data_IF_882943739102
#
_entry.id   IF_882943739102
#
_cell.length_a   1.000
_cell.length_b   1.000
_cell.length_c   1.000
_cell.angle_alpha   90.00
_cell.angle_beta   90.00
_cell.angle_gamma   90.00
#
_symmetry.space_group_name_H-M   'P 1'
#
loop_
_entity.id
_entity.type
_entity.pdbx_description
1 polymer ?
#
# COMPACT_ATOMS: atom_id res chain seq x y z
N UNK A 1 9.21 -39.27 6.50
CA UNK A 1 10.15 -38.57 7.08
C UNK A 1 11.33 -37.51 6.53
N UNK A 2 10.74 -37.04 5.53
CA UNK A 2 11.72 -35.77 5.45
C UNK A 2 11.11 -34.25 5.61
N UNK A 3 11.56 -34.11 6.41
CA UNK A 3 11.58 -32.68 6.60
C UNK A 3 12.43 -31.48 5.57
N UNK A 4 11.70 -30.66 5.29
CA UNK A 4 12.14 -29.66 4.40
C UNK A 4 12.35 -28.51 4.94
N UNK A 5 14.45 -28.31 5.17
CA UNK A 5 14.95 -27.58 5.50
C UNK A 5 15.11 -26.65 4.69
N UNK A 6 13.96 -25.16 4.45
CA UNK A 6 14.39 -24.57 3.75
C UNK A 6 14.59 -23.27 5.17
N UNK A 7 15.64 -22.97 5.11
CA UNK A 7 15.89 -21.55 5.84
C UNK A 7 15.96 -20.56 4.45
N UNK A 8 14.97 -19.98 4.38
CA UNK A 8 14.47 -19.01 3.58
C UNK A 8 13.69 -17.51 4.46
N UNK A 9 14.71 -17.06 4.97
CA UNK A 9 15.01 -15.37 5.74
C UNK A 9 14.91 -14.95 4.24
N UNK A 10 13.81 -14.20 3.88
CA UNK A 10 14.44 -13.43 2.81
C UNK A 10 14.82 -12.09 3.13
N UNK A 11 16.06 -12.42 2.65
CA UNK A 11 16.99 -10.86 2.67
C UNK A 11 16.26 -10.09 1.21
N UNK A 12 15.41 -9.39 0.92
CA UNK A 12 15.29 -9.13 -0.63
C UNK A 12 16.90 -8.19 -0.48
N UNK A 13 17.83 -8.64 -1.16
CA UNK A 13 18.62 -7.82 -1.37
C UNK A 13 18.45 -7.68 -3.00
N UNK A 14 18.59 -5.90 -3.23
CA UNK A 14 18.33 -5.63 -4.99
C UNK A 14 19.37 -6.72 -5.53
N UNK A 15 19.30 -7.23 -6.66
CA UNK A 15 19.61 -7.58 -7.67
C UNK A 15 21.29 -6.86 -8.01
N UNK A 16 22.55 -7.37 -8.03
CA UNK A 16 23.42 -6.83 -8.42
C UNK A 16 23.58 -5.51 -9.60
N UNK A 17 24.01 -4.40 -9.08
CA UNK A 17 23.92 -3.03 -9.97
C UNK A 17 22.34 -2.01 -9.87
N UNK A 18 21.61 -2.07 -8.45
CA UNK A 18 21.09 -1.16 -7.96
C UNK A 18 21.82 -0.06 -7.14
N UNK A 19 21.47 0.96 -6.64
CA UNK A 19 22.08 2.10 -6.04
C UNK A 19 20.89 1.93 -4.78
N UNK A 20 21.51 2.39 -3.65
CA UNK A 20 20.40 2.53 -1.90
C UNK A 20 19.13 4.01 -2.33
N UNK A 21 19.53 4.78 -3.81
CA UNK A 21 18.88 5.17 -4.17
C UNK A 21 17.49 4.44 -4.94
N UNK A 22 17.53 3.41 -4.89
CA UNK A 22 16.16 2.83 -5.91
C UNK A 22 15.36 2.20 -4.59
N UNK A 23 15.42 2.29 -3.28
CA UNK A 23 14.70 1.37 -2.35
C UNK A 23 13.57 2.08 -2.26
N UNK A 24 13.02 2.06 -2.31
CA UNK A 24 11.22 3.17 -1.87
C UNK A 24 10.65 2.42 -0.27
N UNK A 25 11.18 1.60 0.45
CA UNK A 25 10.40 0.81 1.48
C UNK A 25 11.73 0.27 2.07
N UNK A 26 12.45 0.06 3.10
CA UNK A 26 13.31 -0.63 3.65
C UNK A 26 12.95 -0.69 4.94
N UNK A 27 12.60 -2.21 5.62
CA UNK A 27 12.19 -2.67 6.77
C UNK A 27 13.65 -3.82 7.17
N UNK A 28 14.28 -3.22 8.75
CA UNK A 28 15.64 -3.97 8.69
C UNK A 28 14.72 -4.65 10.08
N UNK A 29 14.80 -6.14 10.69
CA UNK A 29 14.39 -6.33 11.78
C UNK A 29 13.45 -6.17 12.76
N UNK A 30 12.22 -5.40 12.25
CA UNK A 30 11.24 -4.92 12.42
C UNK A 30 10.55 -6.20 13.36
N UNK A 31 10.47 -6.07 14.55
CA UNK A 31 8.93 -6.58 15.39
C UNK A 31 7.96 -5.55 15.74
N UNK A 32 6.43 -6.04 16.02
CA UNK A 32 5.97 -5.21 16.76
C UNK A 32 5.17 -6.13 17.47
N UNK A 33 4.29 -5.50 18.43
CA UNK A 33 3.71 -6.02 19.54
C UNK A 33 2.76 -4.64 19.92
N UNK A 34 1.68 -5.73 20.43
CA UNK A 34 0.61 -4.87 21.29
C UNK A 34 0.89 -5.11 22.96
N UNK A 35 1.75 -4.34 23.63
CA UNK A 35 1.50 -4.46 24.53
C UNK A 35 2.67 -3.98 25.82
N UNK A 36 2.31 -3.54 26.74
CA UNK A 36 3.59 -2.66 27.79
C UNK A 36 3.99 -4.11 28.51
N UNK A 37 4.10 -5.07 28.92
CA UNK A 37 4.65 -6.69 28.92
C UNK A 37 5.36 -7.53 28.32
N UNK A 38 5.47 -7.15 26.90
CA UNK A 38 5.81 -8.25 26.19
C UNK A 38 6.95 -8.61 25.97
N UNK A 39 7.59 -9.29 27.31
CA UNK A 39 8.50 -10.62 28.21
C UNK A 39 7.89 -11.30 27.35
N UNK A 40 7.20 -11.63 27.15
CA UNK A 40 7.06 -13.49 26.62
C UNK A 40 6.61 -13.40 25.10
N UNK A 41 7.06 -12.32 24.76
CA UNK A 41 6.99 -13.09 23.13
C UNK A 41 5.32 -12.86 22.04
N UNK A 42 4.53 -11.75 22.88
CA UNK A 42 3.30 -11.70 21.83
C UNK A 42 3.58 -10.61 20.80
N UNK A 43 4.40 -10.87 20.03
CA UNK A 43 4.72 -10.05 18.80
C UNK A 43 3.87 -10.28 17.48
N UNK A 44 3.10 -9.65 16.97
CA UNK A 44 2.28 -9.51 16.00
C UNK A 44 3.13 -9.98 14.64
N UNK A 45 4.22 -9.03 14.29
CA UNK A 45 4.89 -9.06 13.58
C UNK A 45 6.17 -9.33 13.83
N UNK A 46 6.89 -10.53 13.29
CA UNK A 46 8.29 -11.17 13.98
C UNK A 46 9.40 -11.14 13.26
N UNK A 47 10.75 -10.07 13.22
CA UNK A 47 11.92 -9.94 12.80
C UNK A 47 11.48 -9.75 10.97
N UNK A 48 11.09 -8.53 11.01
CA UNK A 48 10.35 -8.72 9.21
C UNK A 48 11.84 -7.73 8.81
N UNK A 49 12.77 -8.42 7.95
CA UNK A 49 13.19 -7.83 6.83
C UNK A 49 13.26 -7.61 5.28
N UNK A 50 12.79 -6.69 4.74
CA UNK A 50 12.43 -6.74 3.35
C UNK A 50 12.51 -5.08 2.92
N UNK A 51 12.89 -5.22 1.41
CA UNK A 51 12.96 -4.31 0.53
C UNK A 51 12.03 -4.31 -0.43
N UNK A 52 11.48 -3.11 -0.96
CA UNK A 52 10.58 -2.41 -1.87
C UNK A 52 11.21 -1.52 -3.06
N UNK A 53 11.93 -2.14 -4.37
CA UNK A 53 12.25 -1.26 -5.07
C UNK A 53 11.49 -0.47 -5.79
N UNK A 54 12.16 0.73 -6.57
CA UNK A 54 11.29 2.00 -7.28
C UNK A 54 10.38 1.19 -8.63
N UNK A 55 9.09 1.39 -8.56
CA UNK A 55 8.28 1.21 -9.71
C UNK A 55 7.99 -0.30 -9.88
N UNK A 56 8.62 -1.28 -8.64
CA UNK A 56 7.94 -2.59 -8.06
C UNK A 56 6.41 -2.66 -7.51
N UNK A 57 5.74 -3.89 -8.25
CA UNK A 57 4.71 -4.11 -7.15
C UNK A 57 4.77 -5.38 -6.64
N UNK A 58 3.94 -5.51 -5.61
CA UNK A 58 3.88 -6.60 -4.96
C UNK A 58 2.42 -6.82 -3.97
N UNK A 59 2.23 -7.77 -3.88
CA UNK A 59 0.77 -8.57 -3.04
C UNK A 59 1.53 -8.65 -1.49
N UNK A 60 0.84 -8.26 -0.58
CA UNK A 60 1.15 -8.53 1.21
C UNK A 60 -0.25 -9.68 1.17
N UNK A 61 0.23 -10.94 1.05
CA UNK A 61 -1.03 -11.96 1.58
C UNK A 61 -0.92 -12.65 2.51
N UNK A 62 -1.78 -13.38 3.39
CA UNK A 62 -1.46 -14.07 4.88
C UNK A 62 -3.45 -14.58 5.14
N UNK A 63 -3.00 -14.60 5.89
CA UNK A 63 -4.69 -15.13 7.14
C UNK A 63 -5.16 -13.97 7.39
N UNK A 64 -6.72 -13.51 7.86
CA UNK A 64 -7.23 -12.71 8.86
C UNK A 64 -6.06 -13.07 9.69
N UNK A 65 -5.79 -11.57 10.62
CA UNK A 65 -4.91 -11.50 11.53
C UNK A 65 -3.77 -11.51 11.61
N UNK A 66 -3.07 -11.82 10.54
CA UNK A 66 -1.73 -11.95 10.04
C UNK A 66 -0.66 -11.06 10.32
N UNK A 67 -1.42 -9.62 10.65
CA UNK A 67 -0.67 -8.73 10.65
C UNK A 67 -0.14 -7.43 9.32
N UNK A 68 -0.98 -8.25 8.60
CA UNK A 68 -1.09 -7.19 7.49
C UNK A 68 -1.31 -5.71 7.38
N UNK A 69 -2.38 -5.21 8.03
CA UNK A 69 -2.62 -3.77 8.15
C UNK A 69 -1.47 -3.10 9.48
N UNK A 70 -1.19 -3.98 10.25
CA UNK A 70 -0.16 -3.59 10.74
C UNK A 70 1.27 -3.04 10.11
N UNK A 71 1.28 -4.04 9.17
CA UNK A 71 2.68 -3.62 8.31
C UNK A 71 2.56 -2.60 7.60
N UNK A 72 1.35 -1.94 7.20
CA UNK A 72 0.84 -1.40 5.86
C UNK A 72 0.89 0.18 7.21
N UNK A 73 0.31 -0.13 8.12
CA UNK A 73 0.39 1.02 9.09
C UNK A 73 1.65 1.14 9.65
N UNK A 74 2.75 0.80 9.86
CA UNK A 74 4.55 0.52 9.64
C UNK A 74 4.64 1.50 8.64
N UNK A 75 5.15 1.19 7.78
CA UNK A 75 5.23 1.58 6.26
C UNK A 75 4.44 3.19 5.80
N UNK A 76 3.17 3.35 6.25
CA UNK A 76 2.90 4.76 6.42
C UNK A 76 2.93 5.70 7.14
N UNK A 77 4.08 5.38 8.37
CA UNK A 77 4.00 5.70 9.33
C UNK A 77 2.47 5.92 10.92
N UNK A 78 1.49 5.16 10.43
CA UNK A 78 0.41 5.12 11.73
C UNK A 78 1.20 4.61 12.85
N UNK A 79 1.90 3.88 12.88
CA UNK A 79 2.58 3.42 14.34
C UNK A 79 3.69 2.80 13.96
N UNK A 80 4.87 2.72 14.74
CA UNK A 80 6.33 2.60 14.98
C UNK A 80 6.53 1.39 15.37
N UNK A 81 7.66 0.39 14.77
CA UNK A 81 7.71 -0.61 15.43
C UNK A 81 8.23 -0.38 17.01
N UNK A 82 8.62 -1.65 17.15
CA UNK A 82 8.58 -2.19 18.81
C UNK A 82 10.45 -2.12 18.96
N UNK A 83 10.88 -3.29 17.75
CA UNK A 83 12.17 -3.41 17.40
C UNK A 83 12.41 -2.58 16.03
N UNK A 84 13.58 -2.70 15.65
CA UNK A 84 14.42 -2.38 14.33
C UNK A 84 13.98 -1.33 13.14
N UNK A 85 14.13 -1.17 12.31
CA UNK A 85 13.80 0.00 11.56
C UNK A 85 13.32 0.48 10.76
N UNK A 86 12.30 1.68 9.81
CA UNK A 86 11.82 1.32 8.90
C UNK A 86 12.51 2.19 8.54
N UNK A 87 13.03 2.65 6.51
CA UNK A 87 13.67 3.80 5.93
C UNK A 87 12.38 3.73 4.30
N UNK A 88 11.67 5.32 4.52
CA UNK A 88 11.74 5.06 3.51
C UNK A 88 12.30 6.43 2.44
N UNK A 89 12.19 5.72 0.87
CA UNK A 89 12.64 6.70 0.31
C UNK A 89 14.34 7.21 0.48
N UNK A 90 14.99 6.30 1.28
CA UNK A 90 16.38 6.49 1.54
C UNK A 90 16.40 7.28 2.94
N UNK A 91 15.63 7.25 3.19
CA UNK A 91 15.37 7.98 4.86
C UNK A 91 14.98 7.21 5.80
N UNK A 92 15.88 7.01 7.37
CA UNK A 92 15.19 6.75 7.97
C UNK A 92 14.57 7.13 8.92
N UNK A 93 13.42 6.38 9.21
CA UNK A 93 12.50 7.42 10.25
C UNK A 93 13.21 7.82 11.35
N UNK A 94 13.18 8.99 11.77
CA UNK A 94 13.61 9.27 13.46
C UNK A 94 12.46 9.30 14.57
N UNK A 95 12.57 8.63 15.56
CA UNK A 95 11.32 9.16 16.42
C UNK A 95 11.10 10.48 16.93
N UNK A 96 9.82 10.76 16.63
CA UNK A 96 9.43 12.29 17.67
C UNK A 96 9.44 13.38 16.08
N UNK A 97 10.12 13.21 14.99
CA UNK A 97 10.50 14.54 13.94
C UNK A 97 8.80 13.46 13.44
N UNK A 98 7.79 14.70 13.60
CA UNK A 98 6.56 15.03 13.03
C UNK A 98 6.77 15.94 11.49
N UNK A 99 8.09 16.58 11.39
CA UNK A 99 8.02 17.40 10.53
C UNK A 99 8.63 15.98 9.06
N UNK A 100 9.32 15.31 9.03
CA UNK A 100 10.09 13.79 8.60
C UNK A 100 8.84 13.58 8.00
N UNK A 101 8.06 12.85 9.15
CA UNK A 101 6.62 12.33 8.68
C UNK A 101 5.83 12.51 7.98
N UNK A 102 5.71 13.81 8.25
CA UNK A 102 4.39 14.52 7.08
C UNK A 102 5.39 14.90 6.18
N UNK A 103 6.54 14.76 5.88
CA UNK A 103 6.81 14.94 4.35
C UNK A 103 7.34 13.50 3.68
N UNK A 104 7.25 12.55 4.36
CA UNK A 104 7.17 11.59 4.10
C UNK A 104 5.85 10.61 3.37
N UNK A 105 5.18 10.88 4.56
CA UNK A 105 3.34 10.57 3.87
C UNK A 105 3.08 11.93 2.84
N UNK A 106 3.99 12.20 2.36
CA UNK A 106 3.38 13.32 1.51
C UNK A 106 3.44 12.26 0.08
N UNK A 107 4.32 11.43 0.05
CA UNK A 107 4.89 11.02 -1.01
C UNK A 107 4.20 9.46 -1.05
N UNK A 108 3.10 9.49 -0.17
CA UNK A 108 2.75 8.13 -0.25
C UNK A 108 0.95 7.84 -0.45
N UNK A 109 0.41 7.02 -1.31
CA UNK A 109 -1.34 7.24 -1.36
C UNK A 109 -1.58 6.28 -0.88
N UNK A 110 -2.36 6.48 0.01
CA UNK A 110 -3.25 5.19 0.64
C UNK A 110 -4.81 5.16 0.23
N UNK A 111 -4.84 3.69 -0.31
CA UNK A 111 -6.46 3.36 -0.32
C UNK A 111 -6.48 2.50 0.85
N UNK A 112 -7.78 3.02 1.87
CA UNK A 112 -8.49 1.67 3.12
C UNK A 112 -9.20 1.18 2.44
N UNK A 113 -9.40 0.21 3.28
CA UNK A 113 -10.31 -1.08 2.92
C UNK A 113 -12.35 -0.48 3.02
N UNK A 114 -12.48 0.25 4.64
CA UNK A 114 -13.53 1.49 4.71
C UNK A 114 -13.36 2.34 3.46
N UNK A 115 -12.79 2.91 2.71
CA UNK A 115 -12.69 4.20 1.46
C UNK A 115 -12.60 5.33 2.48
N UNK A 116 -12.82 5.76 3.57
CA UNK A 116 -12.76 6.86 4.59
C UNK A 116 -13.18 8.38 3.48
N UNK A 117 -14.09 8.07 2.70
CA UNK A 117 -14.58 9.37 2.14
C UNK A 117 -15.39 10.48 3.41
N UNK A 118 -15.14 11.49 3.14
CA UNK A 118 -15.75 12.59 3.86
C UNK A 118 -16.91 12.22 3.20
N UNK A 119 -17.73 12.72 4.10
CA UNK A 119 -19.25 12.43 3.63
C UNK A 119 -19.78 13.94 3.43
N UNK A 120 -19.54 14.95 3.83
CA UNK A 120 -19.91 16.34 3.65
C UNK A 120 -18.92 16.78 2.17
N UNK A 121 -18.30 15.57 1.54
CA UNK A 121 -17.57 16.47 0.54
C UNK A 121 -17.89 15.82 -0.88
N UNK A 122 -18.66 16.33 -1.84
CA UNK A 122 -18.91 15.62 -3.12
C UNK A 122 -17.62 14.88 -3.67
N UNK A 123 -17.76 14.59 -4.87
CA UNK A 123 -17.04 13.20 -5.70
C UNK A 123 -15.64 14.22 -5.74
N UNK A 124 -15.64 15.28 -6.36
CA UNK A 124 -14.60 16.30 -6.93
C UNK A 124 -13.69 16.59 -5.80
N UNK A 125 -14.40 17.10 -4.82
CA UNK A 125 -14.15 17.58 -3.22
C UNK A 125 -13.26 16.32 -2.45
N UNK A 126 -13.93 15.09 -2.47
CA UNK A 126 -13.16 14.28 -1.90
C UNK A 126 -11.85 13.71 -2.35
N UNK A 127 -11.52 13.79 -3.55
CA UNK A 127 -10.89 13.44 -4.63
C UNK A 127 -9.41 14.59 -4.76
N UNK A 128 -9.69 16.01 -4.83
CA UNK A 128 -9.19 17.23 -4.35
C UNK A 128 -8.24 17.80 -3.38
N UNK A 129 -9.01 16.68 -2.21
CA UNK A 129 -8.57 16.87 -0.86
C UNK A 129 -6.90 17.23 -0.66
N UNK A 130 -6.52 16.12 -0.98
CA UNK A 130 -4.89 15.84 -0.72
C UNK A 130 -3.89 16.95 -1.47
N UNK A 131 -4.63 17.36 -2.77
CA UNK A 131 -3.94 18.84 -3.17
C UNK A 131 -4.21 19.80 -2.28
N UNK A 132 -5.08 20.05 -2.05
CA UNK A 132 -5.94 21.31 -1.12
C UNK A 132 -5.29 20.75 0.57
N UNK A 133 -4.78 20.77 0.95
CA UNK A 133 -4.09 20.03 1.87
C UNK A 133 -2.13 20.26 1.86
N UNK A 134 -2.20 20.10 0.72
CA UNK A 134 -0.72 20.21 0.25
C UNK A 134 -0.76 21.58 -0.18
N UNK A 135 -1.94 22.71 -0.19
CA UNK A 135 -1.57 23.84 -0.18
C UNK A 135 -1.71 24.62 -1.66
N UNK A 136 -1.93 23.91 -2.43
CA UNK A 136 -2.12 24.17 -4.01
C UNK A 136 -3.93 25.00 -3.80
N UNK A 137 -3.64 25.35 -5.31
CA UNK A 137 -4.97 25.91 -5.44
C UNK A 137 -6.18 25.72 -6.56
N UNK A 138 -7.31 25.89 -6.28
CA UNK A 138 -8.27 25.09 -6.79
C UNK A 138 -8.23 25.54 -8.32
N UNK A 139 -8.07 26.20 -9.06
CA UNK A 139 -7.55 26.64 -10.26
C UNK A 139 -6.26 26.22 -11.20
N UNK A 140 -5.41 25.36 -10.25
CA UNK A 140 -4.57 24.84 -10.49
C UNK A 140 -4.51 22.86 -11.12
N UNK A 141 -5.22 23.10 -10.02
CA UNK A 141 -5.70 21.39 -10.46
C UNK A 141 -6.92 20.82 -10.98
N UNK A 142 -7.89 21.98 -10.73
CA UNK A 142 -9.31 21.30 -11.17
C UNK A 142 -9.83 20.11 -12.89
N UNK A 143 -8.42 21.14 -14.15
CA UNK A 143 -8.80 20.40 -14.97
C UNK A 143 -7.76 18.47 -14.50
N UNK A 144 -6.74 18.69 -14.21
CA UNK A 144 -5.88 17.31 -13.64
C UNK A 144 -7.11 16.83 -13.00
N UNK A 145 -7.82 17.08 -11.50
CA UNK A 145 -8.83 16.37 -11.35
C UNK A 145 -9.85 15.89 -11.78
N UNK A 146 -10.53 16.33 -12.91
CA UNK A 146 -11.85 16.31 -13.56
C UNK A 146 -11.48 15.06 -14.51
N UNK A 147 -10.11 15.36 -15.34
CA UNK A 147 -9.43 14.49 -16.07
C UNK A 147 -8.96 12.94 -14.90
N UNK A 148 -8.53 12.99 -13.83
CA UNK A 148 -8.28 11.51 -12.71
C UNK A 148 -9.52 10.74 -12.84
N UNK A 149 -10.55 12.05 -12.50
CA UNK A 149 -11.95 11.45 -12.36
C UNK A 149 -12.57 10.68 -13.71
N UNK A 150 -12.67 11.39 -14.46
CA UNK A 150 -12.66 10.83 -15.70
C UNK A 150 -12.24 9.28 -15.96
N UNK A 151 -10.78 9.43 -15.82
CA UNK A 151 -10.27 7.91 -16.14
C UNK A 151 -10.62 6.79 -15.26
N UNK A 152 -10.68 7.16 -14.02
CA UNK A 152 -11.55 6.20 -12.92
C UNK A 152 -12.81 5.82 -13.46
N UNK A 153 -13.75 6.28 -14.39
CA UNK A 153 -14.94 6.21 -14.98
C UNK A 153 -16.02 7.09 -13.58
N UNK A 154 -15.59 8.32 -13.24
CA UNK A 154 -16.49 9.14 -12.09
C UNK A 154 -16.49 10.13 -12.66
N UNK A 155 -16.32 10.58 -14.31
CA UNK A 155 -16.83 11.87 -14.73
C UNK A 155 -18.45 12.21 -14.33
N UNK A 156 -18.85 11.47 -14.22
CA UNK A 156 -20.44 11.60 -14.82
C UNK A 156 -21.21 11.88 -13.03
N UNK A 157 -20.29 12.05 -12.28
CA UNK A 157 -20.40 11.85 -10.73
C UNK A 157 -20.16 12.84 -10.04
N UNK A 158 -19.12 13.82 -10.55
CA UNK A 158 -18.22 15.16 -9.89
C UNK A 158 -19.04 15.47 -9.15
N UNK A 159 -20.05 16.39 -9.07
CA UNK A 159 -21.13 16.69 -7.65
C UNK A 159 -21.69 15.67 -6.74
N UNK A 160 -21.90 14.25 -6.84
CA UNK A 160 -22.05 13.48 -6.33
C UNK A 160 -21.69 13.19 -4.92
N UNK A 161 -22.69 13.04 -3.89
CA UNK A 161 -22.35 12.94 -2.84
C UNK A 161 -21.64 11.39 -2.23
N UNK A 162 -20.89 11.07 -1.34
CA UNK A 162 -20.68 9.38 -0.86
C UNK A 162 -21.87 8.89 -0.87
N UNK A 163 -23.02 8.99 -0.10
CA UNK A 163 -23.63 8.19 0.39
C UNK A 163 -24.51 7.59 -0.65
N UNK A 164 -24.72 8.39 -2.05
CA UNK A 164 -25.25 7.93 -3.45
C UNK A 164 -24.66 7.03 -4.23
N UNK A 165 -22.94 6.82 -3.52
CA UNK A 165 -22.08 6.09 -4.38
C UNK A 165 -22.35 4.77 -4.19
N UNK A 166 -22.00 3.70 -5.72
CA UNK A 166 -22.10 2.29 -5.14
C UNK A 166 -20.89 1.96 -4.49
N UNK A 167 -20.77 0.63 -4.03
CA UNK A 167 -19.44 0.03 -3.47
C UNK A 167 -17.68 0.34 -4.40
N UNK A 168 -18.14 0.20 -5.33
CA UNK A 168 -17.12 0.20 -6.75
C UNK A 168 -16.89 1.61 -7.11
N UNK A 169 -17.61 2.32 -7.13
CA UNK A 169 -17.85 3.79 -7.30
C UNK A 169 -16.87 4.62 -6.27
N UNK A 170 -17.48 4.59 -4.79
CA UNK A 170 -16.89 4.44 -4.02
C UNK A 170 -15.31 4.31 -3.78
N UNK A 171 -14.32 3.01 -4.23
CA UNK A 171 -13.39 2.55 -4.12
C UNK A 171 -12.74 2.97 -5.47
N UNK A 172 -13.45 3.55 -6.46
CA UNK A 172 -12.59 4.04 -7.29
C UNK A 172 -11.97 5.63 -6.79
N UNK A 173 -13.05 6.26 -6.03
CA UNK A 173 -13.17 7.61 -5.75
C UNK A 173 -11.98 7.29 -4.51
N UNK A 174 -11.90 6.52 -3.98
CA UNK A 174 -11.05 6.40 -2.92
C UNK A 174 -9.38 6.22 -3.29
N UNK A 175 -9.21 5.23 -4.59
CA UNK A 175 -8.20 5.68 -5.41
C UNK A 175 -8.04 6.61 -5.88
N UNK A 176 -8.66 7.36 -7.03
CA UNK A 176 -8.42 8.61 -7.11
C UNK A 176 -7.85 9.71 -6.54
N UNK A 177 -8.33 9.60 -5.08
CA UNK A 177 -7.77 10.75 -3.86
C UNK A 177 -6.37 9.77 -3.14
N UNK A 178 -6.33 8.99 -3.59
CA UNK A 178 -5.00 8.44 -3.22
C UNK A 178 -3.71 8.74 -3.90
N UNK A 179 -3.82 8.97 -5.19
CA UNK A 179 -3.41 8.49 -6.27
C UNK A 179 -2.89 10.23 -6.64
N UNK A 180 -3.72 11.11 -6.69
CA UNK A 180 -4.00 12.71 -7.04
C UNK A 180 -2.49 13.59 -6.62
N UNK A 181 -1.76 12.98 -5.86
CA UNK A 181 -0.93 13.82 -5.65
C UNK A 181 0.28 13.57 -6.05
N UNK A 182 0.37 12.18 -7.32
CA UNK A 182 1.14 11.03 -8.01
C UNK A 182 2.03 10.50 -7.09
N UNK A 183 1.69 10.17 -5.69
CA UNK A 183 2.65 9.29 -4.93
C UNK A 183 3.69 8.29 -5.53
N UNK A 184 4.71 8.56 -4.95
CA UNK A 184 5.79 7.78 -4.96
C UNK A 184 5.69 5.82 -4.77
N UNK A 185 4.96 6.13 -3.82
CA UNK A 185 4.38 4.71 -2.90
C UNK A 185 3.11 4.59 -2.97
N UNK A 186 2.21 3.53 -3.46
CA UNK A 186 1.18 3.39 -3.48
C UNK A 186 0.91 2.14 -2.42
N UNK A 187 0.05 2.72 -1.09
CA UNK A 187 -0.30 1.40 -0.22
C UNK A 187 -1.92 0.85 -0.53
N UNK A 188 -2.42 -0.71 -0.68
CA UNK A 188 -3.79 -0.51 -0.62
C UNK A 188 -4.27 -1.63 0.35
N UNK A 189 -5.42 -1.46 1.05
CA UNK A 189 -5.56 -2.28 2.41
C UNK A 189 -6.95 -2.86 1.84
N UNK A 190 -6.97 -4.06 1.35
CA UNK A 190 -8.02 -5.24 0.81
C UNK A 190 -8.89 -4.08 -0.24
N UNK A 191 -8.39 -3.86 -1.23
CA UNK A 191 -9.01 -2.65 -2.21
C UNK A 191 -10.20 -3.19 -2.99
N UNK A 192 -9.68 -4.52 -2.88
CA UNK A 192 -11.42 -5.33 -3.54
C UNK A 192 -12.41 -6.42 -2.91
N UNK A 193 -12.16 -5.73 -1.39
CA UNK A 193 -12.74 -6.77 -0.62
C UNK A 193 -14.42 -6.53 -0.39
N UNK A 194 -14.80 -5.76 -0.90
CA UNK A 194 -16.33 -5.31 -0.41
C UNK A 194 -16.71 -5.09 -2.10
N UNK A 195 -16.34 -5.65 -3.26
CA UNK A 195 -16.54 -5.53 -4.47
C UNK A 195 -17.01 -6.69 -5.51
N UNK A 196 -17.60 -6.90 -6.39
CA UNK A 196 -17.42 -7.98 -7.34
C UNK A 196 -16.41 -8.57 -7.84
N UNK A 197 -15.89 -9.86 -8.51
CA UNK A 197 -14.56 -9.85 -9.38
C UNK A 197 -14.42 -9.40 -9.99
N UNK A 198 -15.60 -9.05 -11.30
CA UNK A 198 -14.83 -8.19 -12.40
C UNK A 198 -14.93 -6.79 -12.21
N UNK A 199 -15.42 -6.21 -11.00
CA UNK A 199 -14.90 -5.05 -10.60
C UNK A 199 -13.32 -5.04 -10.20
N UNK A 200 -13.79 -6.00 -9.07
CA UNK A 200 -12.02 -6.46 -8.68
C UNK A 200 -10.96 -6.49 -9.93
N UNK A 201 -10.84 -6.98 -10.79
CA UNK A 201 -10.18 -7.07 -11.89
C UNK A 201 -9.86 -5.40 -12.29
N UNK A 202 -11.05 -4.94 -12.53
CA UNK A 202 -10.80 -3.32 -12.75
C UNK A 202 -9.81 -2.17 -12.48
N UNK A 203 -10.37 -2.74 -11.06
CA UNK A 203 -9.75 -2.15 -9.81
C UNK A 203 -8.00 -2.22 -9.95
N UNK A 204 -8.15 -3.64 -9.85
CA UNK A 204 -6.54 -4.13 -10.48
C UNK A 204 -5.94 -3.62 -11.76
N UNK A 205 -6.19 -3.42 -12.64
CA UNK A 205 -6.11 -2.56 -13.69
C UNK A 205 -5.13 -1.21 -13.60
N UNK A 206 -5.94 -0.52 -12.97
CA UNK A 206 -5.86 0.72 -12.31
C UNK A 206 -4.76 0.95 -11.88
N UNK A 207 -4.04 -0.36 -10.75
CA UNK A 207 -3.09 -0.23 -10.00
C UNK A 207 -1.91 -0.29 -10.36
N UNK A 208 -2.18 -1.60 -11.37
CA UNK A 208 -1.06 -1.54 -12.99
C UNK A 208 -0.84 -0.40 -13.93
N UNK A 209 -1.76 -0.18 -13.96
CA UNK A 209 -1.21 0.90 -15.16
C UNK A 209 -0.42 2.22 -13.89
N UNK A 210 -1.01 2.59 -12.71
CA UNK A 210 -0.11 2.84 -12.09
C UNK A 210 1.55 3.28 -11.93
N UNK A 211 1.72 1.51 -11.64
CA UNK A 211 2.78 0.96 -11.54
C UNK A 211 3.51 1.45 -12.92
N UNK A 212 2.76 1.21 -13.88
CA UNK A 212 3.24 1.44 -15.35
C UNK A 212 4.14 2.70 -15.26
N UNK A 213 3.33 3.61 -14.73
CA UNK A 213 3.76 5.04 -14.77
C UNK A 213 4.21 5.69 -13.22
N UNK A 214 5.13 4.19 -13.07
CA UNK A 214 6.43 4.70 -12.58
C UNK A 214 5.97 4.33 -10.28
N UNK A 215 4.70 4.32 -10.22
CA UNK A 215 4.96 4.36 -8.69
C UNK A 215 4.66 2.80 -8.16
N UNK A 216 5.76 2.73 -6.70
CA UNK A 216 5.65 1.72 -6.50
C UNK A 216 4.33 1.54 -5.72
N UNK A 217 4.07 0.00 -5.50
CA UNK A 217 2.72 -0.78 -5.11
C UNK A 217 2.98 -1.84 -4.04
N UNK A 218 1.92 -1.64 -3.15
CA UNK A 218 2.09 -2.90 -2.09
C UNK A 218 0.61 -2.79 -2.50
N UNK A 219 -0.03 -4.45 -2.08
CA UNK A 219 -1.53 -4.35 -1.96
C UNK A 219 -1.36 -5.85 -0.98
N UNK A 220 -2.00 -5.06 0.43
CA UNK A 220 -2.40 -6.18 0.97
C UNK A 220 -4.43 -7.10 1.04
N UNK A 221 -3.74 -8.38 0.41
CA UNK A 221 -5.31 -8.79 0.58
C UNK A 221 -5.54 -9.99 0.50
N UNK A 222 -6.44 -10.72 1.04
CA UNK A 222 -6.41 -12.23 0.84
C UNK A 222 -7.04 -13.00 -0.29
N UNK A 223 -7.71 -12.32 -1.05
CA UNK A 223 -8.18 -12.62 -2.28
C UNK A 223 -6.87 -13.27 -3.17
N UNK A 224 -6.83 -14.89 -3.45
CA UNK A 224 -5.64 -15.14 -3.84
C UNK A 224 -5.73 -15.68 -5.66
N UNK A 225 -7.32 -15.45 -5.96
CA UNK A 225 -8.29 -15.73 -7.44
C UNK A 225 -7.54 -14.45 -7.96
N UNK A 226 -7.49 -12.82 -7.54
CA UNK A 226 -6.77 -12.04 -8.13
C UNK A 226 -5.46 -11.95 -8.17
N UNK A 227 -4.89 -11.96 -6.73
CA UNK A 227 -3.48 -12.54 -6.80
C UNK A 227 -2.94 -13.62 -7.81
N UNK A 228 -3.12 -14.57 -7.75
CA UNK A 228 -3.04 -15.48 -9.10
C UNK A 228 -3.40 -15.08 -10.63
N UNK A 229 -3.97 -14.48 -11.21
CA UNK A 229 -4.60 -13.44 -12.24
C UNK A 229 -3.56 -12.43 -12.39
N UNK A 230 -3.04 -11.98 -11.64
CA UNK A 230 -2.25 -10.63 -12.05
C UNK A 230 -0.73 -11.00 -12.02
N UNK A 231 -0.70 -12.43 -11.42
CA UNK A 231 1.52 -13.37 -12.08
C UNK A 231 1.94 -12.07 -11.14
N UNK A 232 1.97 -10.78 -10.27
CA UNK A 232 2.97 -9.94 -9.56
C UNK A 232 3.39 -11.23 -8.71
N UNK A 233 4.42 -10.33 -8.23
CA UNK A 233 5.16 -11.27 -6.66
C UNK A 233 4.33 -11.03 -6.03
N UNK A 234 4.79 -12.27 -4.89
CA UNK A 234 3.83 -12.03 -3.69
C UNK A 234 4.63 -12.20 -2.94
N UNK A 235 4.44 -11.44 -1.33
CA UNK A 235 5.10 -11.30 0.14
C UNK A 235 4.01 -12.07 0.86
N UNK A 236 4.15 -13.14 1.51
CA UNK A 236 3.26 -13.91 2.36
C UNK A 236 3.79 -13.65 4.05
N UNK A 237 2.43 -13.23 4.47
CA UNK A 237 2.74 -12.77 6.12
C UNK A 237 2.34 -13.77 7.09
N UNK A 238 2.84 -15.15 7.45
CA UNK A 238 2.23 -15.69 8.18
C UNK A 238 3.00 -16.30 9.69
N UNK A 239 2.57 -16.44 10.83
CA UNK A 239 2.73 -16.08 11.94
C UNK A 239 3.77 -15.00 12.37
N UNK A 240 3.41 -14.40 11.76
CA UNK A 240 4.35 -12.90 12.55
C UNK A 240 5.51 -13.19 11.02
N UNK A 241 5.49 -13.58 10.80
CA UNK A 241 7.23 -13.80 9.86
C UNK A 241 6.81 -13.56 8.40
N UNK A 242 7.36 -12.85 7.12
CA UNK A 242 7.26 -12.66 5.46
C UNK A 242 8.60 -13.25 5.13
N UNK A 243 7.42 -14.44 4.24
CA UNK A 243 8.03 -15.20 3.27
C UNK A 243 8.03 -14.53 2.16
N UNK A 244 8.73 -14.65 1.00
CA UNK A 244 8.36 -14.54 -0.61
C UNK A 244 7.89 -15.54 -1.56
N UNK A 245 7.09 -15.32 -2.15
CA UNK A 245 7.14 -16.27 -3.19
C UNK A 245 6.95 -15.69 -4.30
N UNK A 246 7.74 -16.19 -5.40
CA UNK A 246 8.25 -16.16 -6.70
C UNK A 246 7.07 -16.49 -7.62
N UNK A 247 7.01 -15.39 -8.54
CA UNK A 247 5.85 -16.11 -9.85
C UNK A 247 6.19 -17.24 -10.05
N UNK A 248 4.93 -18.36 -9.87
CA UNK A 248 5.36 -19.67 -10.51
C UNK A 248 5.37 -19.83 -12.09
N UNK A 249 6.47 -20.14 -11.83
CA UNK A 249 7.39 -20.10 -13.58
C UNK A 249 9.06 -20.16 -13.60
N UNK A 250 9.71 -20.07 -12.28
CA UNK A 250 10.79 -19.78 -12.19
C UNK A 250 11.78 -20.78 -10.95
N UNK A 251 11.41 -22.23 -11.71
CA UNK A 251 12.03 -23.75 -10.66
C UNK A 251 13.07 -23.73 -11.92
N UNK A 252 14.41 -23.29 -11.04
CA UNK A 252 15.68 -23.45 -11.22
C UNK A 252 16.39 -24.68 -10.48
#
# INVERSE_FOLDING_TARGET
MNSPTADTRAIVKGGPGRSDDDIVVDVRDVSLGYGANDRDGGYILKNLSFQLPAGSFHFLTGPSGAGKTSLLRLIYLAQRPTLGEVALFGETIRTGDRAQSAALRRRIGIVFQEFRLLDHLNVFDNAALPLVVHGQHFKTFREDVTELLSWVGLKHRLTAMPHILSGGEKQRLAIARAVVTRPTLILADEPTGNIDYAMGLRIMRLFIELNRLGATVLIATHDESLVRASGMPVLELKDGELYRRGPKGSAA
#
